data_IF_554383373526
#
_entry.id   IF_554383373526
#
_cell.length_a   1.000
_cell.length_b   1.000
_cell.length_c   1.000
_cell.angle_alpha   90.00
_cell.angle_beta   90.00
_cell.angle_gamma   90.00
#
_symmetry.space_group_name_H-M   'P 1'
#
loop_
_entity.id
_entity.type
_entity.pdbx_description
1 polymer ?
#
# COMPACT_ATOMS: atom_id res chain seq x y z
N UNK A 1 6.14 43.07 9.24
CA UNK A 1 4.53 43.45 8.23
C UNK A 1 4.78 42.62 6.93
N UNK A 2 5.41 43.17 5.81
CA UNK A 2 6.41 42.81 4.85
C UNK A 2 6.89 41.77 5.07
N UNK A 3 7.95 41.57 5.94
CA UNK A 3 8.93 39.92 6.18
C UNK A 3 7.90 38.51 7.01
N UNK A 4 6.86 39.10 7.56
CA UNK A 4 5.68 37.97 8.09
C UNK A 4 4.90 37.29 6.60
N UNK A 5 4.71 38.62 5.82
CA UNK A 5 4.06 38.40 4.61
C UNK A 5 4.51 37.14 3.72
N UNK A 6 5.82 37.42 3.62
CA UNK A 6 6.65 36.54 3.08
C UNK A 6 6.74 35.53 3.48
N UNK A 7 7.20 35.14 4.48
CA UNK A 7 7.81 33.77 4.77
C UNK A 7 6.62 32.97 5.23
N UNK A 8 4.70 33.36 5.05
CA UNK A 8 3.87 33.00 5.18
C UNK A 8 3.14 32.60 3.93
N UNK A 9 3.75 33.25 2.42
CA UNK A 9 3.38 32.99 1.43
C UNK A 9 4.81 31.64 0.66
N UNK A 10 5.69 31.86 1.41
CA UNK A 10 6.65 30.63 0.94
C UNK A 10 6.77 29.68 1.63
N UNK A 11 5.96 29.73 2.80
CA UNK A 11 5.58 28.25 3.53
C UNK A 11 4.48 27.62 3.00
N UNK A 12 3.48 28.46 2.47
CA UNK A 12 2.08 27.71 1.81
C UNK A 12 2.86 27.18 0.02
N UNK A 13 3.48 27.82 -0.30
CA UNK A 13 4.11 27.58 -1.75
C UNK A 13 4.62 25.97 -1.57
N UNK A 14 5.63 25.92 -0.44
CA UNK A 14 6.44 24.51 0.05
C UNK A 14 5.36 23.55 0.46
N UNK A 15 4.35 23.67 0.98
CA UNK A 15 3.00 22.70 1.67
C UNK A 15 2.42 22.48 0.23
N UNK A 16 1.91 23.14 -0.88
CA UNK A 16 1.91 23.30 -2.26
C UNK A 16 2.25 22.29 -3.09
N UNK A 17 3.60 22.85 -2.62
CA UNK A 17 4.48 21.99 -3.98
C UNK A 17 4.81 20.36 -3.51
N UNK A 18 4.80 20.66 -1.91
CA UNK A 18 4.73 18.88 -1.39
C UNK A 18 3.49 18.22 -1.98
N UNK A 19 2.40 18.63 -1.87
CA UNK A 19 1.57 18.06 -2.19
C UNK A 19 1.43 17.62 -3.65
N UNK A 20 1.88 18.91 -4.66
CA UNK A 20 2.03 18.22 -6.35
C UNK A 20 2.67 17.19 -6.58
N UNK A 21 4.07 17.28 -5.99
CA UNK A 21 5.14 15.94 -5.59
C UNK A 21 4.50 14.72 -5.74
N UNK A 22 3.35 14.32 -4.49
CA UNK A 22 3.13 13.52 -4.33
C UNK A 22 2.35 12.82 -5.05
N UNK A 23 1.10 13.80 -5.63
CA UNK A 23 0.05 13.47 -6.15
C UNK A 23 0.98 12.99 -7.33
N UNK A 24 1.51 14.12 -8.38
CA UNK A 24 2.14 13.81 -9.67
C UNK A 24 2.97 11.88 -9.13
N UNK A 25 3.63 11.85 -8.11
CA UNK A 25 4.75 11.25 -8.33
C UNK A 25 4.07 9.70 -7.76
N UNK A 26 2.93 9.64 -7.25
CA UNK A 26 2.95 8.17 -6.04
C UNK A 26 1.29 8.16 -6.46
N UNK A 27 0.49 9.74 -6.05
CA UNK A 27 -1.15 9.84 -5.78
C UNK A 27 -1.57 8.71 -6.85
N UNK A 28 -1.27 9.49 -8.10
CA UNK A 28 -2.01 9.13 -9.76
C UNK A 28 -2.11 7.77 -10.17
N UNK A 29 -1.04 7.07 -9.52
CA UNK A 29 -0.77 5.79 -9.78
C UNK A 29 -1.54 4.92 -9.21
N UNK A 30 -2.16 5.04 -8.09
CA UNK A 30 -3.45 4.73 -7.26
C UNK A 30 -4.49 4.80 -7.43
N UNK A 31 -5.12 6.11 -7.99
CA UNK A 31 -6.13 6.78 -8.43
C UNK A 31 -6.21 6.07 -9.92
N UNK A 32 -5.46 5.82 -10.62
CA UNK A 32 -5.44 5.15 -12.32
C UNK A 32 -5.69 3.32 -11.52
N UNK A 33 -5.29 3.02 -10.33
CA UNK A 33 -5.35 1.55 -10.49
C UNK A 33 -6.38 1.28 -9.48
N UNK A 34 -7.16 2.37 -9.33
CA UNK A 34 -8.48 1.90 -8.95
C UNK A 34 -9.67 2.54 -9.55
N UNK A 35 -9.63 2.70 -10.87
CA UNK A 35 -10.21 3.68 -11.76
C UNK A 35 -11.45 2.50 -12.07
N UNK A 36 -11.76 1.59 -11.41
CA UNK A 36 -12.90 0.42 -11.79
C UNK A 36 -13.25 0.22 -10.40
N UNK A 37 -13.27 0.43 -9.40
CA UNK A 37 -13.72 0.57 -7.98
C UNK A 37 -13.67 1.85 -6.97
N UNK A 38 -15.44 2.03 -7.54
CA UNK A 38 -15.51 3.24 -6.99
C UNK A 38 -16.35 2.62 -5.37
N UNK A 39 -15.96 2.28 -4.95
CA UNK A 39 -16.48 1.22 -3.57
C UNK A 39 -15.08 1.52 -2.70
N UNK A 40 -13.58 1.66 -3.43
CA UNK A 40 -12.35 1.41 -2.64
C UNK A 40 -11.88 3.02 -2.85
N UNK A 41 -11.52 3.59 -1.83
CA UNK A 41 -10.53 5.04 -1.81
C UNK A 41 -9.74 4.55 -1.18
N UNK A 42 -8.51 4.76 -1.83
CA UNK A 42 -6.95 4.51 -1.54
C UNK A 42 -6.17 5.99 -2.40
N UNK A 43 -5.16 6.48 -1.03
CA UNK A 43 -4.11 7.32 -1.22
C UNK A 43 -3.05 6.80 -1.67
N UNK A 44 -1.42 7.42 -1.97
CA UNK A 44 -0.65 7.26 -2.13
C UNK A 44 0.14 8.42 -1.94
N UNK A 45 1.58 8.24 -0.98
CA UNK A 45 2.23 9.76 -0.53
C UNK A 45 3.54 9.10 0.05
N UNK A 46 4.60 9.81 -0.04
CA UNK A 46 6.08 9.54 0.41
C UNK A 46 6.02 9.74 2.11
N UNK A 47 6.39 8.50 2.71
CA UNK A 47 6.46 9.06 4.64
C UNK A 47 7.04 9.87 4.54
N UNK A 48 5.78 11.13 5.16
CA UNK A 48 5.66 12.76 6.18
C UNK A 48 5.10 13.31 4.74
N UNK A 49 4.94 12.96 3.80
CA UNK A 49 4.99 13.78 2.53
C UNK A 49 6.24 13.84 2.00
N UNK A 50 7.18 13.36 2.36
CA UNK A 50 8.82 13.89 1.70
C UNK A 50 9.73 13.16 1.87
N UNK A 51 9.68 11.77 2.51
CA UNK A 51 10.92 10.52 2.28
C UNK A 51 10.73 9.99 1.16
N UNK A 52 11.80 10.17 -0.11
CA UNK A 52 11.25 9.60 -1.28
C UNK A 52 11.50 8.60 -1.27
N UNK A 53 12.13 7.30 -0.62
CA UNK A 53 12.57 6.29 -0.68
C UNK A 53 11.77 5.42 0.40
N UNK A 54 10.64 5.89 0.95
CA UNK A 54 9.38 5.04 1.75
C UNK A 54 7.70 5.85 1.43
N UNK A 55 6.92 4.59 0.54
CA UNK A 55 5.84 5.19 0.51
C UNK A 55 4.85 4.72 1.52
N UNK A 56 3.54 5.31 1.71
CA UNK A 56 2.81 4.91 2.45
C UNK A 56 1.14 4.56 1.01
N UNK A 57 0.86 3.29 1.26
CA UNK A 57 -0.32 3.27 0.51
C UNK A 57 -1.11 3.09 1.30
N UNK A 58 -2.17 4.12 1.17
CA UNK A 58 -3.43 4.15 2.75
C UNK A 58 -4.91 4.28 2.04
N UNK A 59 -4.99 3.21 2.50
CA UNK A 59 -7.09 2.78 2.25
C UNK A 59 -7.31 3.83 3.30
N UNK A 60 -8.91 4.84 3.00
CA UNK A 60 -9.65 5.95 3.10
C UNK A 60 -11.13 5.53 3.56
N UNK A 61 -11.27 4.44 2.56
CA UNK A 61 -12.72 3.95 2.29
C UNK A 61 -12.70 2.60 1.78
N UNK A 62 -13.43 1.87 2.67
CA UNK A 62 -13.71 0.29 1.72
C UNK A 62 -15.74 0.25 1.50
N UNK A 63 -16.12 0.70 0.58
CA UNK A 63 -17.65 0.09 1.05
C UNK A 63 -18.06 -1.19 0.95
N UNK A 64 -19.31 -1.29 1.73
CA UNK A 64 -19.71 -2.50 2.28
C UNK A 64 -19.68 -4.17 0.86
N UNK A 65 -19.79 -3.53 -0.04
CA UNK A 65 -19.48 -4.44 -1.25
C UNK A 65 -18.58 -5.07 -1.37
N UNK A 66 -17.48 -4.07 -1.30
CA UNK A 66 -16.09 -4.26 -1.93
C UNK A 66 -15.15 -5.59 -1.30
N UNK A 67 -14.62 -6.62 -2.16
CA UNK A 67 -14.19 -7.46 -1.26
C UNK A 67 -12.96 -7.52 -1.12
N UNK A 68 -12.08 -8.19 -0.16
CA UNK A 68 -10.78 -7.90 0.19
C UNK A 68 -10.23 -8.41 -0.97
N UNK A 69 -10.63 -9.48 -2.11
CA UNK A 69 -9.49 -9.79 -2.92
C UNK A 69 -9.80 -8.18 -4.49
N UNK A 70 -10.95 -7.20 -3.77
CA UNK A 70 -10.95 -6.20 -4.89
C UNK A 70 -9.86 -5.15 -4.32
N UNK A 71 -9.67 -4.76 -2.30
CA UNK A 71 -8.67 -4.12 -2.23
C UNK A 71 -7.26 -4.70 -2.69
N UNK A 72 -7.01 -5.78 -2.53
CA UNK A 72 -5.44 -6.64 -2.66
C UNK A 72 -5.22 -6.56 -4.55
N UNK A 73 -6.37 -6.65 -5.48
CA UNK A 73 -6.25 -5.92 -6.49
C UNK A 73 -5.90 -4.76 -6.86
N UNK A 74 -6.40 -3.15 -6.17
CA UNK A 74 -6.01 -1.94 -6.14
C UNK A 74 -4.43 -2.08 -6.02
N UNK A 75 -4.21 -2.94 -4.85
CA UNK A 75 -2.74 -2.60 -4.27
C UNK A 75 -1.93 -3.26 -5.04
N UNK A 76 -1.83 -4.31 -5.61
CA UNK A 76 -1.23 -5.27 -7.24
C UNK A 76 -1.32 -4.45 -8.26
N UNK A 77 -2.33 -3.50 -8.54
CA UNK A 77 -2.39 -2.74 -9.98
C UNK A 77 -1.55 -1.56 -9.37
N UNK A 78 -1.57 -0.91 -8.45
CA UNK A 78 -0.52 0.31 -8.04
C UNK A 78 1.23 -0.41 -7.80
N UNK A 79 1.54 -1.52 -7.46
CA UNK A 79 2.50 -1.68 -7.36
C UNK A 79 3.18 -2.03 -9.12
N UNK A 80 2.13 -2.78 -9.83
CA UNK A 80 2.77 -2.99 -11.35
C UNK A 80 2.84 -1.64 -11.94
N UNK A 81 1.87 0.04 -11.51
CA UNK A 81 2.51 1.19 -12.02
C UNK A 81 3.37 1.72 -11.71
N UNK A 82 4.07 1.20 -10.76
CA UNK A 82 5.21 1.42 -9.64
C UNK A 82 6.79 0.66 -9.82
N UNK A 83 6.26 -0.34 -10.76
CA UNK A 83 7.68 -1.17 -11.05
C UNK A 83 8.57 -1.09 -11.11
N UNK A 84 8.87 0.14 -12.21
CA UNK A 84 10.23 0.93 -12.79
C UNK A 84 10.83 1.64 -11.76
N UNK A 85 10.11 1.84 -10.12
CA UNK A 85 10.84 2.84 -8.93
C UNK A 85 11.34 1.81 -8.12
N UNK A 86 12.58 2.15 -7.20
CA UNK A 86 12.75 1.25 -6.32
C UNK A 86 12.45 2.48 -5.30
N UNK A 87 12.16 1.61 -4.36
CA UNK A 87 11.74 2.17 -3.01
C UNK A 87 12.75 1.20 -1.53
N UNK A 88 12.97 1.82 -0.45
CA UNK A 88 13.53 1.53 0.70
C UNK A 88 12.21 0.31 1.23
N UNK A 89 11.23 1.04 1.48
CA UNK A 89 9.99 0.43 2.09
C UNK A 89 8.56 0.88 1.39
N UNK A 90 7.15 0.09 1.53
CA UNK A 90 6.11 0.56 0.95
C UNK A 90 5.39 -0.04 2.51
N UNK A 91 4.55 1.32 3.23
CA UNK A 91 3.86 1.01 4.31
C UNK A 91 2.40 0.87 3.76
N UNK A 92 1.67 -0.17 4.46
CA UNK A 92 0.43 -0.74 4.02
C UNK A 92 -0.48 -0.03 5.55
N UNK A 93 -1.40 1.07 5.12
CA UNK A 93 -1.88 1.98 5.83
C UNK A 93 -3.56 1.92 5.59
N UNK A 94 -4.11 2.22 6.71
CA UNK A 94 -5.09 2.49 6.81
C UNK A 94 -5.98 4.10 7.47
N UNK A 95 -6.59 4.89 6.57
CA UNK A 95 -6.60 6.12 7.37
C UNK A 95 -5.60 6.65 8.11
N UNK A 96 -4.99 7.40 7.84
CA UNK A 96 -2.63 7.42 7.99
C UNK A 96 -2.12 6.41 9.07
N UNK A 97 -2.71 5.37 9.58
CA UNK A 97 -2.29 4.58 10.20
C UNK A 97 -1.33 3.67 9.81
N UNK A 98 -0.41 2.78 9.52
CA UNK A 98 0.61 2.55 9.27
C UNK A 98 0.18 0.76 9.71
N UNK A 99 -0.37 -0.30 9.19
CA UNK A 99 -0.46 -1.01 10.15
C UNK A 99 0.58 -2.69 9.72
N UNK A 100 0.96 -2.30 8.50
CA UNK A 100 2.26 -3.13 7.80
C UNK A 100 3.43 -2.23 7.00
N UNK A 101 4.26 -3.46 6.73
CA UNK A 101 5.59 -2.69 5.94
C UNK A 101 5.85 -4.01 5.01
N UNK A 102 5.93 -3.72 3.65
CA UNK A 102 6.87 -4.74 2.68
C UNK A 102 7.50 -3.96 2.37
N UNK A 103 9.18 -4.83 2.34
CA UNK A 103 10.27 -4.15 1.84
C UNK A 103 10.13 -3.60 0.00
N UNK A 104 10.73 -2.41 -0.38
CA UNK A 104 10.72 -2.08 -1.41
C UNK A 104 11.20 -3.31 -2.57
N UNK A 105 12.11 -4.07 -2.31
CA UNK A 105 12.37 -5.23 -3.48
C UNK A 105 11.31 -5.97 -3.39
N UNK A 106 10.86 -6.78 -2.30
CA UNK A 106 9.47 -7.25 -2.26
C UNK A 106 8.05 -6.64 -3.21
N UNK A 107 8.07 -5.43 -3.04
CA UNK A 107 6.60 -4.49 -3.77
C UNK A 107 7.55 -4.62 -5.40
N UNK A 108 8.39 -4.46 -5.61
CA UNK A 108 8.91 -4.48 -6.86
C UNK A 108 8.85 -5.50 -7.77
N UNK A 109 9.20 -6.91 -7.13
CA UNK A 109 8.89 -7.86 -7.57
C UNK A 109 7.50 -8.38 -7.66
N UNK A 110 6.77 -8.05 -6.77
CA UNK A 110 4.93 -8.27 -7.04
C UNK A 110 4.61 -7.09 -8.08
N UNK A 111 5.36 -5.79 -8.57
CA UNK A 111 4.74 -4.96 -9.20
C UNK A 111 5.30 -5.99 -10.99
N UNK A 112 6.17 -6.50 -11.16
CA UNK A 112 6.84 -7.16 -12.20
C UNK A 112 6.10 -8.56 -12.52
N UNK A 113 5.91 -9.09 -11.20
CA UNK A 113 5.43 -10.13 -11.34
C UNK A 113 3.35 -10.30 -11.90
N UNK A 114 3.05 -9.07 -11.69
CA UNK A 114 1.36 -9.17 -11.55
C UNK A 114 1.31 -8.97 -13.04
N UNK A 115 2.37 -8.85 -13.90
CA UNK A 115 2.07 -8.60 -15.31
C UNK A 115 2.13 -10.12 -16.15
N UNK A 116 2.34 -10.86 -15.64
CA UNK A 116 2.77 -12.29 -16.22
C UNK A 116 2.39 -13.80 -15.38
N UNK A 117 2.28 -13.40 -14.05
CA UNK A 117 2.24 -14.68 -12.91
C UNK A 117 0.91 -14.63 -12.42
N UNK A 118 0.62 -15.81 -12.06
CA UNK A 118 -1.06 -15.70 -11.47
C UNK A 118 -0.86 -15.18 -10.19
N UNK A 119 -2.06 -13.74 -10.65
CA UNK A 119 -2.35 -13.07 -9.48
C UNK A 119 -2.76 -14.50 -8.10
N UNK A 120 -3.43 -15.38 -8.17
CA UNK A 120 -3.49 -16.44 -6.81
C UNK A 120 -2.30 -16.57 -6.44
N UNK A 121 -1.29 -16.96 -7.01
CA UNK A 121 0.29 -16.85 -5.86
C UNK A 121 0.96 -16.45 -5.44
N UNK A 122 0.36 -14.79 -6.28
CA UNK A 122 0.79 -13.36 -5.23
C UNK A 122 0.33 -12.92 -4.49
N UNK A 123 -1.39 -13.27 -4.49
CA UNK A 123 -1.55 -13.10 -3.25
C UNK A 123 -1.67 -14.13 -1.91
N UNK A 124 -1.61 -15.28 -2.16
CA UNK A 124 -1.50 -16.41 -1.05
C UNK A 124 -0.35 -16.38 -0.31
N UNK A 125 0.93 -15.80 -1.08
CA UNK A 125 2.14 -15.42 -0.77
C UNK A 125 2.82 -14.08 0.28
N UNK A 126 1.84 -12.96 -0.27
CA UNK A 126 1.71 -11.55 -0.16
C UNK A 126 1.97 -11.67 1.29
N UNK A 127 1.05 -12.16 2.24
CA UNK A 127 1.03 -12.41 3.75
C UNK A 127 2.64 -12.32 4.33
N UNK A 128 3.24 -13.45 3.91
CA UNK A 128 4.63 -13.88 4.53
C UNK A 128 6.22 -12.39 4.42
N UNK A 129 5.72 -11.76 3.55
CA UNK A 129 6.36 -10.68 2.87
C UNK A 129 6.82 -9.58 3.89
N UNK A 130 5.20 -9.53 4.36
CA UNK A 130 5.11 -8.26 5.61
C UNK A 130 5.38 -8.49 6.88
N UNK A 131 6.05 -7.26 7.19
CA UNK A 131 6.32 -6.81 8.75
C UNK A 131 5.66 -5.94 9.51
N UNK A 132 5.15 -5.87 10.54
CA UNK A 132 4.81 -4.72 11.77
C UNK A 132 5.45 -3.79 11.52
N UNK A 133 4.96 -2.52 12.20
CA UNK A 133 5.85 -1.41 12.01
C UNK A 133 6.97 -1.39 13.16
N UNK A 134 6.83 -2.06 13.96
CA UNK A 134 8.24 -2.56 14.48
C UNK A 134 9.28 -3.14 14.39
N UNK A 135 9.02 -3.75 13.04
CA UNK A 135 9.75 -4.91 12.00
C UNK A 135 9.71 -5.73 12.26
N UNK A 136 8.84 -6.26 13.00
CA UNK A 136 8.22 -7.96 13.47
C UNK A 136 7.90 -8.92 11.52
N UNK A 137 8.23 -9.58 11.82
CA UNK A 137 7.28 -10.66 11.20
C UNK A 137 5.82 -10.27 11.51
N UNK A 138 4.61 -10.04 10.31
CA UNK A 138 3.80 -9.90 10.68
C UNK A 138 2.74 -11.61 10.39
N UNK A 139 2.87 -12.37 9.73
CA UNK A 139 2.72 -13.39 9.15
C UNK A 139 4.05 -14.68 9.28
N UNK A 140 3.66 -15.46 9.58
CA UNK A 140 4.64 -16.65 9.49
C UNK A 140 4.40 -17.24 8.26
N UNK A 141 5.32 -17.93 7.81
CA UNK A 141 6.12 -18.90 6.91
C UNK A 141 5.67 -20.41 6.74
N UNK A 142 5.21 -21.04 5.71
CA UNK A 142 4.67 -22.29 5.88
C UNK A 142 5.44 -22.93 5.34
N UNK A 143 5.33 -24.33 5.59
CA UNK A 143 6.27 -25.64 5.16
C UNK A 143 5.29 -26.79 5.70
N UNK A 144 5.24 -27.61 4.96
CA UNK A 144 4.72 -29.23 4.56
C UNK A 144 4.41 -29.68 3.10
N UNK A 145 3.07 -30.62 3.28
CA UNK A 145 2.15 -30.82 2.10
C UNK A 145 1.74 -29.49 1.76
N UNK A 146 1.50 -29.37 -0.18
CA UNK A 146 1.18 -28.43 -1.01
C UNK A 146 -0.47 -27.65 0.28
N UNK A 147 -1.14 -28.85 0.20
CA UNK A 147 -2.68 -28.30 0.28
C UNK A 147 -2.38 -27.86 1.89
N UNK A 148 -1.74 -28.16 2.58
CA UNK A 148 -1.53 -27.82 3.85
C UNK A 148 -1.24 -26.37 4.21
N UNK A 149 0.06 -26.06 3.01
CA UNK A 149 0.32 -24.67 3.42
C UNK A 149 -0.38 -23.56 2.38
N UNK A 150 -1.16 -23.74 1.56
CA UNK A 150 -2.04 -23.27 0.96
C UNK A 150 -3.27 -22.62 1.36
N UNK A 151 -3.99 -23.63 2.59
CA UNK A 151 -4.48 -23.39 3.30
C UNK A 151 -4.37 -22.35 4.57
N UNK A 152 -3.07 -22.85 4.97
CA UNK A 152 -2.42 -22.12 5.87
C UNK A 152 -2.28 -20.26 5.16
N UNK A 153 -1.61 -20.51 4.19
CA UNK A 153 -1.82 -19.23 3.09
C UNK A 153 -2.84 -18.44 3.02
N UNK A 154 -3.82 -19.33 3.08
CA UNK A 154 -5.35 -18.30 2.66
C UNK A 154 -5.54 -18.04 4.08
N UNK A 155 -5.70 -18.80 5.22
CA UNK A 155 -5.93 -18.06 6.16
C UNK A 155 -5.17 -16.41 6.65
N UNK A 156 -3.71 -16.85 6.48
CA UNK A 156 -2.90 -15.53 6.59
C UNK A 156 -3.71 -14.02 5.40
N UNK A 157 -4.31 -14.51 4.69
CA UNK A 157 -4.71 -13.42 3.47
C UNK A 157 -6.15 -13.13 4.44
N UNK A 158 -6.44 -14.20 4.83
CA UNK A 158 -8.14 -13.13 5.59
C UNK A 158 -7.51 -12.53 6.75
N UNK A 159 -6.83 -12.94 7.67
CA UNK A 159 -6.30 -12.03 8.90
C UNK A 159 -5.24 -10.89 8.54
N UNK A 160 -5.02 -11.04 7.22
CA UNK A 160 -4.51 -9.65 6.63
C UNK A 160 -5.66 -8.36 6.16
N UNK A 161 -6.79 -9.30 5.36
CA UNK A 161 -7.84 -8.21 5.45
C UNK A 161 -8.75 -7.67 6.95
N UNK A 162 -8.59 -8.26 7.89
CA UNK A 162 -8.94 -7.66 9.11
C UNK A 162 -8.28 -6.99 9.79
N UNK A 163 -6.58 -7.47 9.96
CA UNK A 163 -5.80 -6.45 10.48
C UNK A 163 -5.29 -5.06 9.81
N UNK A 164 -5.76 -5.18 8.29
CA UNK A 164 -5.36 -3.94 7.71
C UNK A 164 -6.66 -3.02 7.75
N UNK A 165 -7.56 -3.52 7.54
CA UNK A 165 -8.53 -2.40 7.91
C UNK A 165 -10.13 -2.89 8.26
N UNK A 166 -10.50 -3.53 8.27
CA UNK A 166 -11.61 -4.57 8.43
C UNK A 166 -12.36 -4.26 9.96
N UNK A 167 -10.98 -4.33 11.04
CA UNK A 167 -11.10 -4.33 12.56
C UNK A 167 -11.43 -2.70 12.87
N UNK A 168 -10.81 -1.72 11.83
CA UNK A 168 -11.11 -0.15 12.72
C UNK A 168 -12.11 -0.21 11.80
N UNK A 169 -13.05 -0.72 10.59
CA UNK A 169 -14.61 -0.43 10.35
C UNK A 169 -15.58 -0.76 11.49
N UNK A 170 -15.51 -1.46 12.15
CA UNK A 170 -15.81 -2.28 13.14
C UNK A 170 -16.93 -1.59 14.13
#
# INVERSE_FOLDING_TARGET
>A
MRRSIKITISALATVIGIGIINAVRVDNAVSEASEYQDDISAHAYYQFGVVPDSIVFDIWNVGWNASQAEVLGVFLRFSEKMKDREFREVRLAYRGEAKFVLDGDDFQDIGQQFSYQNPVYIVRTFPEKLRTPDGGRAFSTWSGGLLGVVGRQMEDVNELGERWYLDDMR
#
